data_IF_736176489903
#
_entry.id   IF_736176489903
#
_cell.length_a   1.000
_cell.length_b   1.000
_cell.length_c   1.000
_cell.angle_alpha   90.00
_cell.angle_beta   90.00
_cell.angle_gamma   90.00
#
_symmetry.space_group_name_H-M   'P 1'
#
loop_
_entity.id
_entity.type
_entity.pdbx_description
1 polymer ?
#
# COMPACT_ATOMS: atom_id res chain seq x y z
N UNK A 1 6.18 -10.02 1.17
CA UNK A 1 5.59 -8.78 2.29
C UNK A 1 4.47 -10.06 3.21
N UNK A 2 4.65 -9.77 4.51
CA UNK A 2 3.58 -10.83 5.52
C UNK A 2 2.67 -9.89 5.87
N UNK A 3 1.29 -10.09 5.89
CA UNK A 3 0.22 -9.22 6.31
C UNK A 3 -0.64 -9.79 7.54
N UNK A 4 -1.02 -9.22 8.77
CA UNK A 4 -1.75 -9.07 9.56
C UNK A 4 -3.15 -8.76 9.49
N UNK A 5 -4.22 -9.50 9.03
CA UNK A 5 -5.01 -8.99 8.49
C UNK A 5 -6.00 -8.03 10.28
N UNK A 6 -6.48 -6.77 10.20
CA UNK A 6 -6.52 -6.49 11.00
C UNK A 6 -8.43 -5.31 11.06
N UNK A 7 -8.92 -5.58 12.22
CA UNK A 7 -10.21 -4.31 12.22
C UNK A 7 -9.58 -3.37 13.06
N UNK A 8 -10.13 -2.30 13.08
CA UNK A 8 -10.06 -0.76 12.99
C UNK A 8 -11.23 -0.51 14.24
N UNK A 9 -11.37 0.02 15.34
CA UNK A 9 -12.13 0.82 15.85
C UNK A 9 -12.16 2.28 16.21
N UNK A 10 -12.24 2.94 15.23
CA UNK A 10 -11.97 4.32 15.81
C UNK A 10 -12.60 4.60 17.31
N UNK A 11 -12.14 5.83 17.95
CA UNK A 11 -12.37 6.25 18.86
C UNK A 11 -12.94 7.50 18.37
N UNK A 12 -14.52 7.49 18.51
CA UNK A 12 -14.98 9.23 17.44
C UNK A 12 -15.46 9.97 19.21
N UNK A 13 -14.55 9.50 20.40
CA UNK A 13 -14.71 10.54 21.45
C UNK A 13 -13.28 11.39 21.34
N UNK A 14 -12.23 11.23 20.66
CA UNK A 14 -11.18 11.92 20.82
C UNK A 14 -10.14 11.89 19.52
N UNK A 15 -10.79 11.40 18.20
CA UNK A 15 -10.67 11.56 17.10
C UNK A 15 -9.34 10.99 16.78
N UNK A 16 -8.43 10.58 17.85
CA UNK A 16 -6.76 10.78 17.93
C UNK A 16 -6.87 8.85 18.03
N UNK A 17 -7.18 8.36 18.83
CA UNK A 17 -7.15 6.80 18.49
C UNK A 17 -8.28 5.64 17.78
N UNK A 18 -7.02 5.20 16.93
CA UNK A 18 -7.63 4.15 16.24
C UNK A 18 -7.25 2.97 16.59
N UNK A 19 -8.39 1.73 17.36
CA UNK A 19 -7.39 0.77 18.20
C UNK A 19 -7.65 -0.40 16.82
N UNK A 20 -6.18 -1.13 16.50
CA UNK A 20 -6.29 -2.09 15.35
C UNK A 20 -6.47 -3.10 16.31
N UNK A 21 -6.99 -4.16 16.25
CA UNK A 21 -6.95 -5.41 16.61
C UNK A 21 -6.49 -6.64 15.37
N UNK A 22 -5.61 -7.44 15.75
CA UNK A 22 -5.85 -8.68 14.79
C UNK A 22 -6.83 -9.53 14.32
N UNK A 23 -7.25 -9.50 13.08
CA UNK A 23 -8.37 -10.33 12.87
C UNK A 23 -8.80 -11.43 12.46
N UNK A 24 -7.17 -11.88 12.34
CA UNK A 24 -6.80 -13.62 11.61
C UNK A 24 -5.68 -13.86 11.73
N UNK A 25 -5.17 -14.72 11.11
CA UNK A 25 -3.97 -15.40 10.86
C UNK A 25 -3.46 -14.79 9.73
N UNK A 26 -1.85 -14.54 10.48
CA UNK A 26 -0.91 -14.02 8.92
C UNK A 26 -0.91 -14.59 7.59
N UNK A 27 -1.10 -13.92 6.57
CA UNK A 27 -1.17 -13.96 5.20
C UNK A 27 0.14 -13.42 4.72
N UNK A 28 0.93 -14.38 3.80
CA UNK A 28 2.07 -14.00 2.84
C UNK A 28 1.48 -13.84 1.62
N UNK A 29 1.98 -12.28 1.05
CA UNK A 29 1.43 -12.10 -0.25
C UNK A 29 2.88 -11.55 -0.94
N UNK A 30 3.04 -12.41 -2.21
CA UNK A 30 3.92 -12.21 -3.05
C UNK A 30 3.50 -11.57 -4.99
N UNK A 31 4.20 -10.72 -4.84
CA UNK A 31 4.05 -10.65 -6.45
C UNK A 31 3.91 -11.65 -7.28
N UNK A 32 2.84 -11.64 -8.62
CA UNK A 32 3.04 -12.39 -9.49
C UNK A 32 4.27 -12.20 -10.36
N UNK A 33 4.89 -13.62 -10.35
CA UNK A 33 6.13 -13.42 -11.29
C UNK A 33 6.13 -12.62 -12.77
N UNK A 34 4.77 -12.41 -13.18
CA UNK A 34 4.66 -11.44 -14.38
C UNK A 34 4.10 -10.68 -14.18
N UNK A 35 3.65 -9.79 -12.99
CA UNK A 35 2.96 -8.10 -13.30
C UNK A 35 3.98 -7.35 -13.72
N UNK A 36 3.43 -6.25 -14.07
CA UNK A 36 4.10 -5.06 -14.13
C UNK A 36 3.50 -3.97 -13.98
N UNK A 37 4.11 -2.82 -13.56
CA UNK A 37 3.02 -1.77 -13.10
C UNK A 37 4.18 -0.66 -14.08
N UNK A 38 2.88 0.18 -14.23
CA UNK A 38 3.25 1.66 -15.49
C UNK A 38 3.36 2.64 -14.27
N UNK A 39 4.36 3.19 -13.96
CA UNK A 39 5.13 4.53 -13.17
C UNK A 39 5.58 5.61 -14.23
N UNK A 40 4.73 7.00 -13.47
CA UNK A 40 5.05 8.17 -14.10
C UNK A 40 6.89 8.15 -13.90
N UNK A 41 7.54 8.20 -14.94
CA UNK A 41 8.70 9.00 -14.35
C UNK A 41 8.97 10.37 -15.53
N UNK A 42 8.99 11.71 -14.46
CA UNK A 42 9.01 13.01 -15.35
C UNK A 42 7.66 13.35 -16.36
N UNK A 43 7.64 13.33 -17.18
CA UNK A 43 6.61 13.30 -18.51
C UNK A 43 6.26 12.22 -19.17
N UNK A 44 7.07 10.56 -18.98
CA UNK A 44 6.65 9.24 -19.45
C UNK A 44 6.57 8.69 -18.68
N UNK A 45 5.74 7.60 -19.40
CA UNK A 45 5.34 6.33 -18.33
C UNK A 45 6.36 4.92 -18.79
N UNK A 46 6.75 4.57 -17.88
CA UNK A 46 7.26 3.43 -18.24
C UNK A 46 7.31 2.06 -17.03
N UNK A 47 7.40 0.88 -17.65
CA UNK A 47 6.61 -0.54 -17.38
C UNK A 47 7.98 -0.68 -16.41
N UNK A 48 7.98 -1.08 -15.07
CA UNK A 48 8.86 -1.48 -13.97
C UNK A 48 7.86 -2.97 -13.22
N UNK A 49 9.08 -3.72 -12.86
CA UNK A 49 8.31 -4.82 -12.11
C UNK A 49 7.78 -4.10 -10.20
N UNK A 50 7.06 -5.25 -9.78
CA UNK A 50 6.48 -4.89 -8.78
C UNK A 50 7.29 -4.73 -7.60
N UNK A 51 8.63 -5.30 -7.68
CA UNK A 51 10.06 -5.36 -6.98
C UNK A 51 10.48 -4.20 -6.57
N UNK A 52 10.48 -4.00 -8.26
CA UNK A 52 11.21 -2.67 -8.05
C UNK A 52 10.78 -1.49 -7.34
N UNK A 53 9.35 -1.48 -7.21
CA UNK A 53 8.62 -0.41 -6.56
C UNK A 53 9.12 -0.61 -4.77
N UNK A 54 9.30 -1.54 -4.50
CA UNK A 54 9.39 -1.79 -2.89
C UNK A 54 10.96 -1.24 -2.21
N UNK A 55 11.57 -0.96 -3.48
CA UNK A 55 13.02 -0.38 -3.43
C UNK A 55 13.21 0.56 -4.03
N UNK A 56 12.22 1.26 -4.35
CA UNK A 56 12.10 2.61 -5.06
C UNK A 56 11.95 3.41 -4.13
N UNK A 57 13.02 4.22 -3.55
CA UNK A 57 12.75 5.52 -3.13
C UNK A 57 12.27 6.32 -4.07
N UNK A 58 10.93 7.03 -3.89
CA UNK A 58 10.86 8.58 -4.46
C UNK A 58 11.58 10.13 -3.50
N UNK A 59 11.98 10.26 -4.93
CA UNK A 59 12.80 11.48 -4.49
C UNK A 59 12.34 12.19 -3.29
N UNK A 60 11.23 12.27 -3.37
CA UNK A 60 10.12 13.61 -2.44
C UNK A 60 9.42 12.93 -1.18
N UNK A 61 9.16 11.50 -1.46
CA UNK A 61 7.97 11.11 -0.32
C UNK A 61 8.60 10.00 0.50
N UNK A 62 8.31 10.00 1.62
CA UNK A 62 8.33 8.81 2.46
C UNK A 62 7.16 7.86 2.53
N UNK A 63 6.02 8.38 1.98
CA UNK A 63 4.34 7.82 2.42
C UNK A 63 3.69 7.80 1.36
N UNK A 64 2.64 6.33 1.60
CA UNK A 64 1.68 5.97 0.65
C UNK A 64 0.91 5.72 1.04
N UNK A 65 -0.83 5.92 0.53
CA UNK A 65 -1.96 5.55 0.58
C UNK A 65 -1.99 4.08 -0.38
N UNK A 66 -2.49 3.33 -0.05
CA UNK A 66 -3.51 2.43 -1.39
C UNK A 66 -4.97 2.30 -0.95
N UNK A 67 -5.71 1.81 -2.33
CA UNK A 67 -7.23 1.53 -2.36
C UNK A 67 -7.17 -0.53 -2.98
N UNK A 68 -7.70 -1.04 -2.07
CA UNK A 68 -8.23 -2.07 -2.73
C UNK A 68 -9.49 -2.67 -3.33
N UNK A 69 -9.58 -3.46 -4.58
CA UNK A 69 -10.71 -3.97 -4.87
C UNK A 69 -11.35 -4.53 -4.44
N UNK A 70 -12.46 -4.75 -4.54
CA UNK A 70 -13.85 -5.97 -4.20
C UNK A 70 -13.28 -7.29 -3.78
N UNK A 71 -11.71 -7.67 -4.58
CA UNK A 71 -11.81 -9.10 -4.28
C UNK A 71 -10.25 -8.86 -3.39
N UNK A 72 -9.93 -7.82 -2.78
CA UNK A 72 -8.73 -7.57 -2.04
C UNK A 72 -7.62 -6.61 -2.54
N UNK A 73 -7.60 -6.91 -3.84
CA UNK A 73 -6.21 -6.84 -5.07
C UNK A 73 -5.88 -4.98 -4.54
N UNK A 74 -4.51 -5.08 -4.29
CA UNK A 74 -4.37 -3.90 -4.61
C UNK A 74 -4.39 -3.15 -6.02
N UNK A 75 -5.50 -1.81 -6.15
CA UNK A 75 -6.06 -1.24 -7.19
C UNK A 75 -5.74 -0.05 -7.65
N UNK A 76 -5.27 0.43 -6.29
CA UNK A 76 -4.42 1.97 -6.72
C UNK A 76 -3.65 2.27 -5.22
N UNK A 77 -2.60 2.64 -6.00
CA UNK A 77 -1.15 3.73 -4.90
C UNK A 77 -1.36 5.05 -5.37
N UNK A 78 -1.49 5.72 -4.12
CA UNK A 78 -1.55 7.52 -4.25
C UNK A 78 -0.13 7.63 -3.35
N UNK A 79 0.85 8.45 -3.61
CA UNK A 79 1.58 9.44 -2.55
C UNK A 79 1.01 10.13 -1.72
N UNK A 80 1.19 9.94 -0.60
CA UNK A 80 0.37 11.25 0.59
C UNK A 80 2.00 11.97 1.11
N UNK A 81 1.52 13.50 0.74
CA UNK A 81 2.72 14.32 1.57
C UNK A 81 2.60 13.85 2.67
N UNK A 82 3.86 13.84 3.54
CA UNK A 82 3.65 14.43 5.08
C UNK A 82 4.78 15.20 5.61
N UNK A 83 4.39 16.75 5.95
CA UNK A 83 4.56 17.44 6.68
C UNK A 83 6.30 17.02 7.30
#
# INVERSE_FOLDING_TARGET
>A
MRITPETCKVNTKNDEDVVYTPSGAAKSLVFASGASVKVLRDTTTVKVTPKWLVSHKLANSPYFYYRVNGQGHIAAMQEIYHP
#
